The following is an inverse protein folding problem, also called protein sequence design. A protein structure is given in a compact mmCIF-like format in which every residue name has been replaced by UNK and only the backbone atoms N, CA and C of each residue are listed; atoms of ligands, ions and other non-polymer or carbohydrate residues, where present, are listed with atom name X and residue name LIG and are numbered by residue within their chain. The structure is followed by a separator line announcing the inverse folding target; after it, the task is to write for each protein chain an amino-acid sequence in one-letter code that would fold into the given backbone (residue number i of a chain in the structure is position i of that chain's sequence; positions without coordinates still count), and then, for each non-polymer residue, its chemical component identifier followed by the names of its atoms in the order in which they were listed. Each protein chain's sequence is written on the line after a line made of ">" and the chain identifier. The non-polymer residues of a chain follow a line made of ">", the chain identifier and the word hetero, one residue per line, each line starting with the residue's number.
data_IF_251108541111
#
_entry.id   IF_251108541111
#
_cell.length_a   1.000
_cell.length_b   1.000
_cell.length_c   1.000
_cell.angle_alpha   90.00
_cell.angle_beta   90.00
_cell.angle_gamma   90.00
#
_symmetry.space_group_name_H-M   'P 1'
#
loop_
_entity.id
_entity.type
_entity.pdbx_description
1 polymer ?
#
# COMPACT_ATOMS: atom_id res chain seq x y z
N UNK A 1 11.45 23.34 15.28
CA UNK A 1 11.45 21.95 15.29
C UNK A 1 9.83 21.11 15.66
N UNK A 2 9.83 20.78 16.57
CA UNK A 2 8.97 19.81 17.68
C UNK A 2 7.48 20.62 17.37
N UNK A 3 7.23 21.92 17.42
CA UNK A 3 6.06 22.36 16.94
C UNK A 3 5.89 22.11 15.46
N UNK A 4 6.28 22.53 14.75
CA UNK A 4 6.44 21.71 13.33
C UNK A 4 5.75 20.75 12.93
N UNK A 5 6.22 19.70 13.89
CA UNK A 5 5.91 18.16 13.60
C UNK A 5 4.99 17.97 14.45
N UNK A 6 4.92 18.56 15.84
CA UNK A 6 3.54 18.50 16.24
C UNK A 6 2.17 18.57 15.47
N UNK A 7 2.28 19.84 14.70
CA UNK A 7 1.21 20.42 13.48
C UNK A 7 1.13 19.17 13.01
N UNK A 8 2.06 18.57 11.86
CA UNK A 8 1.75 18.20 11.46
C UNK A 8 1.08 16.66 11.59
N UNK A 9 1.48 16.16 12.67
CA UNK A 9 0.98 14.86 13.77
C UNK A 9 -0.72 15.01 14.04
N UNK A 10 -0.71 16.40 13.96
CA UNK A 10 -1.98 16.32 14.31
C UNK A 10 -2.90 16.74 13.76
N UNK A 11 -2.71 17.65 12.03
CA UNK A 11 -3.33 17.95 11.03
C UNK A 11 -3.64 16.22 10.23
N UNK A 12 -2.35 15.28 10.26
CA UNK A 12 -2.52 13.98 9.63
C UNK A 12 -3.88 13.00 10.56
N UNK A 13 -3.33 13.54 11.70
CA UNK A 13 -4.44 12.36 12.14
C UNK A 13 -6.01 12.82 12.53
N UNK A 14 -6.02 14.31 12.31
CA UNK A 14 -7.56 14.36 11.61
C UNK A 14 -7.76 13.83 10.79
N UNK A 15 -7.65 14.23 9.23
CA UNK A 15 -7.55 13.80 8.11
C UNK A 15 -7.53 11.97 8.46
N UNK A 16 -6.57 11.13 8.85
CA UNK A 16 -6.60 9.77 9.66
C UNK A 16 -8.01 9.44 10.03
N UNK A 17 -8.51 10.28 10.81
CA UNK A 17 -9.48 9.84 11.88
C UNK A 17 -10.77 10.42 10.96
N UNK A 18 -10.57 11.25 9.71
CA UNK A 18 -12.27 11.61 9.21
C UNK A 18 -12.32 10.64 8.10
N UNK A 19 -11.47 9.51 7.49
CA UNK A 19 -11.14 8.35 6.54
C UNK A 19 -11.62 7.27 7.44
N UNK A 20 -11.00 6.92 9.19
CA UNK A 20 -11.57 6.41 10.12
C UNK A 20 -13.44 6.32 10.30
N UNK A 21 -13.73 7.49 10.39
CA UNK A 21 -15.23 8.02 10.76
C UNK A 21 -16.09 6.35 9.44
N UNK A 22 -15.19 6.66 8.11
CA UNK A 22 -16.20 5.80 7.21
C UNK A 22 -14.80 5.09 6.64
N UNK A 23 -14.26 3.62 7.45
CA UNK A 23 -13.55 3.35 7.14
C UNK A 23 -13.09 2.70 5.60
N UNK A 24 -14.53 1.71 5.53
CA UNK A 24 -14.98 1.10 3.94
C UNK A 24 -14.43 2.05 3.18
N UNK A 25 -14.63 3.17 3.04
CA UNK A 25 -14.59 4.38 1.90
C UNK A 25 -13.12 5.07 2.12
N UNK A 26 -12.93 4.92 3.32
CA UNK A 26 -11.62 5.77 3.92
C UNK A 26 -10.37 5.36 4.23
N UNK A 27 -10.31 3.95 3.87
CA UNK A 27 -9.10 2.90 4.41
C UNK A 27 -7.92 3.59 3.62
N UNK A 28 -8.05 3.95 2.61
CA UNK A 28 -6.68 4.45 1.88
C UNK A 28 -6.35 5.77 2.48
N UNK A 29 -7.46 6.55 3.08
CA UNK A 29 -6.87 7.98 3.37
C UNK A 29 -6.52 7.64 5.08
N UNK A 30 -7.13 6.80 5.32
CA UNK A 30 -6.50 6.37 7.01
C UNK A 30 -4.92 5.79 6.80
N UNK A 31 -4.34 5.08 6.24
CA UNK A 31 -3.54 4.23 6.59
C UNK A 31 -2.43 5.52 5.94
N UNK A 32 -2.66 6.27 4.72
CA UNK A 32 -1.61 7.22 4.19
C UNK A 32 -1.57 8.29 5.35
N UNK A 33 -2.35 8.98 5.74
CA UNK A 33 -2.33 10.21 6.51
C UNK A 33 -2.13 9.63 8.40
N UNK A 34 -2.19 8.47 8.57
CA UNK A 34 -1.99 8.08 9.79
C UNK A 34 -0.35 7.58 9.45
N UNK A 35 0.47 6.87 8.72
CA UNK A 35 1.27 6.88 8.16
C UNK A 35 2.47 8.28 8.46
N UNK A 36 2.21 9.01 7.51
CA UNK A 36 2.61 10.16 7.10
C UNK A 36 2.59 11.30 8.54
N UNK A 37 1.27 11.41 9.51
CA UNK A 37 1.43 11.20 10.78
C UNK A 37 2.37 11.03 11.88
N UNK A 38 2.34 9.58 11.58
CA UNK A 38 3.62 8.77 12.34
C UNK A 38 4.93 9.10 11.91
N UNK A 39 5.86 9.01 10.83
CA UNK A 39 6.97 9.16 9.92
C UNK A 39 7.43 10.71 10.18
N UNK A 40 6.88 11.72 9.90
CA UNK A 40 6.89 13.06 9.81
C UNK A 40 6.03 13.95 11.31
N UNK A 41 5.80 13.10 11.56
CA UNK A 41 4.96 14.18 13.40
C UNK A 41 5.90 13.59 14.28
N UNK A 42 4.86 11.96 14.90
CA UNK A 42 4.94 11.86 15.88
C UNK A 42 6.91 11.18 16.18
N UNK A 43 7.43 10.32 15.21
CA UNK A 43 8.82 9.92 15.41
C UNK A 43 9.71 11.43 15.63
N UNK A 44 9.67 12.48 14.72
CA UNK A 44 10.64 13.58 15.02
C UNK A 44 10.13 14.30 15.98
N UNK A 45 9.33 14.13 16.75
CA UNK A 45 8.71 14.80 18.25
C UNK A 45 8.99 13.93 19.38
N UNK A 46 9.62 12.74 19.58
CA UNK A 46 10.27 11.78 20.17
C UNK A 46 11.26 11.12 20.21
N UNK A 47 11.78 11.28 19.21
CA UNK A 47 13.00 11.22 18.33
C UNK A 47 13.75 11.55 20.17
N UNK A 48 14.68 10.76 20.02
CA UNK A 48 15.64 11.66 20.44
C UNK A 48 17.06 12.58 20.26
N UNK A 49 17.21 13.75 20.58
CA UNK A 49 18.00 15.05 20.64
C UNK A 49 18.77 14.78 19.22
N UNK A 50 19.55 13.77 19.61
CA UNK A 50 20.48 13.11 18.52
C UNK A 50 20.04 12.53 17.34
N UNK A 51 18.63 12.49 17.09
CA UNK A 51 18.15 12.30 15.68
C UNK A 51 18.68 13.76 14.75
N UNK A 52 18.76 14.88 15.48
CA UNK A 52 19.44 16.02 15.22
C UNK A 52 21.13 15.82 14.29
N UNK A 53 21.63 14.33 14.79
CA UNK A 53 22.90 13.95 14.15
C UNK A 53 22.30 14.02 12.41
N UNK A 54 22.32 15.08 11.92
CA UNK A 54 23.64 15.04 10.94
C UNK A 54 24.45 16.58 11.25
N UNK A 55 25.23 16.54 10.73
CA UNK A 55 26.25 18.15 10.41
C UNK A 55 25.52 19.13 9.82
N UNK A 56 24.29 18.90 9.52
CA UNK A 56 22.73 19.64 8.83
C UNK A 56 22.59 21.19 9.43
N UNK A 57 22.95 22.49 8.91
CA UNK A 57 22.27 23.36 9.89
C UNK A 57 20.72 23.45 10.13
N UNK A 58 20.40 23.66 10.99
CA UNK A 58 19.07 23.85 11.75
C UNK A 58 18.10 24.58 10.74
N UNK A 59 18.47 25.75 10.08
CA UNK A 59 18.04 25.86 8.71
C UNK A 59 17.05 24.77 7.78
N UNK A 60 17.95 23.60 7.76
CA UNK A 60 17.93 22.62 6.36
C UNK A 60 16.32 21.89 7.33
N UNK A 61 16.79 21.45 8.29
CA UNK A 61 15.69 20.74 9.13
C UNK A 61 14.45 21.83 9.82
N UNK A 62 14.43 22.91 9.15
CA UNK A 62 13.23 23.66 9.22
C UNK A 62 12.49 23.36 8.20
N UNK A 63 13.29 23.67 6.67
CA UNK A 63 12.71 23.61 5.21
C UNK A 63 12.50 22.42 5.24
N UNK A 64 13.04 21.30 5.76
CA UNK A 64 12.20 19.77 5.10
C UNK A 64 11.22 19.64 6.20
N UNK A 65 11.18 19.96 7.80
CA UNK A 65 9.57 19.98 7.92
C UNK A 65 8.55 21.25 7.46
N UNK A 66 9.18 21.85 7.23
CA UNK A 66 7.67 23.33 6.59
C UNK A 66 7.45 22.40 5.12
N UNK A 67 8.30 21.75 4.16
CA UNK A 67 7.92 21.18 2.68
C UNK A 67 7.20 20.31 3.34
N UNK A 68 7.72 19.08 4.34
CA UNK A 68 6.60 18.02 4.54
C UNK A 68 5.37 18.46 5.26
N UNK A 69 5.06 19.31 5.87
CA UNK A 69 3.70 20.46 6.47
C UNK A 69 3.29 20.95 5.27
N UNK A 70 3.87 21.41 4.08
CA UNK A 70 3.07 21.92 2.93
C UNK A 70 2.26 20.99 2.35
N UNK A 71 3.22 19.75 1.67
CA UNK A 71 3.27 18.52 1.53
C UNK A 71 1.88 17.75 1.51
N UNK A 72 2.00 17.78 3.17
CA UNK A 72 1.04 16.67 3.55
C UNK A 72 -0.96 17.16 3.50
N UNK A 73 -0.29 18.72 4.22
CA UNK A 73 -1.77 19.57 3.13
C UNK A 73 -2.21 19.84 2.22
N UNK A 74 -1.18 19.93 1.29
CA UNK A 74 -1.99 19.75 0.15
C UNK A 74 -2.26 18.49 -0.55
N UNK A 75 -1.40 17.65 -0.27
CA UNK A 75 -2.09 16.14 -0.33
C UNK A 75 -3.92 16.25 0.44
N UNK A 76 -4.00 16.77 1.08
CA UNK A 76 -5.49 16.87 1.56
C UNK A 76 -6.65 17.70 1.13
N UNK A 77 -5.45 18.78 0.51
CA UNK A 77 -6.20 19.67 0.01
C UNK A 77 -6.90 19.31 -1.16
N UNK A 78 -5.78 18.56 -2.12
CA UNK A 78 -6.18 17.73 -3.07
C UNK A 78 -7.25 16.32 -3.35
N UNK A 79 -7.25 15.77 -2.01
CA UNK A 79 -8.66 15.00 -1.70
C UNK A 79 -9.49 15.28 -1.46
N UNK A 80 -9.77 16.41 -0.54
CA UNK A 80 -11.17 17.12 -0.52
C UNK A 80 -11.63 17.36 -1.65
N UNK A 81 -10.88 18.53 -2.21
CA UNK A 81 -11.67 19.00 -3.84
C UNK A 81 -11.70 17.78 -4.70
N UNK A 82 -10.89 17.03 -4.76
CA UNK A 82 -11.50 15.58 -5.35
C UNK A 82 -12.99 15.01 -4.87
N UNK A 83 -13.25 15.00 -3.79
CA UNK A 83 -14.09 14.53 -3.41
C UNK A 83 -15.80 15.38 -3.21
N UNK A 84 -15.10 16.75 -3.22
CA UNK A 84 -16.44 18.26 -3.46
C UNK A 84 -17.19 17.87 -5.25
N UNK A 85 -16.07 17.23 -5.88
CA UNK A 85 -16.57 17.30 -7.50
C UNK A 85 -17.21 15.88 -7.36
N UNK A 86 -16.45 15.10 -6.98
CA UNK A 86 -17.17 13.65 -6.85
C UNK A 86 -18.49 13.25 -6.24
N UNK A 87 -18.70 14.28 -4.97
CA UNK A 87 -19.85 13.89 -4.25
C UNK A 87 -21.36 13.81 -5.52
N UNK A 88 -21.23 15.17 -6.19
CA UNK A 88 -22.17 14.92 -7.49
C UNK A 88 -22.88 14.00 -8.17
N UNK A 89 -21.92 12.54 -8.17
CA UNK A 89 -22.12 11.56 -8.78
C UNK A 89 -22.40 10.45 -7.77
N UNK A 90 -23.84 9.46 -7.56
CA UNK A 90 -24.02 8.78 -7.09
C UNK A 90 -23.46 7.93 -7.52
N UNK A 91 -23.02 6.06 -6.76
CA UNK A 91 -22.22 5.03 -6.96
C UNK A 91 -22.81 4.08 -5.80
N UNK A 92 -22.90 2.95 -6.40
CA UNK A 92 -23.41 1.70 -5.43
C UNK A 92 -21.81 1.11 -4.94
N UNK A 93 -22.12 0.51 -4.00
CA UNK A 93 -20.87 -0.29 -3.09
C UNK A 93 -20.91 -1.11 -3.65
N UNK A 94 -19.62 -1.59 -4.24
CA UNK A 94 -19.47 -2.72 -4.63
C UNK A 94 -19.03 -3.99 -4.52
N UNK A 95 -18.59 -4.08 -2.75
CA UNK A 95 -18.39 -5.07 -2.38
C UNK A 95 -19.49 -5.85 -1.18
N UNK A 96 -20.50 -5.16 -1.76
CA UNK A 96 -21.33 -6.02 -1.28
C UNK A 96 -22.22 -7.05 -2.67
N UNK A 97 -21.61 -6.57 -3.83
CA UNK A 97 -22.04 -7.27 -5.01
C UNK A 97 -21.14 -9.06 -4.87
N UNK A 98 -20.20 -8.65 -4.31
CA UNK A 98 -19.52 -10.05 -3.67
C UNK A 98 -19.96 -10.81 -3.32
N UNK A 99 -20.65 -10.48 -2.58
CA UNK A 99 -21.48 -11.37 -1.35
C UNK A 99 -22.87 -12.35 -1.94
N UNK A 100 -23.01 -11.79 -3.16
CA UNK A 100 -24.31 -12.72 -3.89
C UNK A 100 -23.53 -14.03 -4.29
N UNK A 101 -24.64 -15.11 -4.01
CA UNK A 101 -24.50 -16.17 -4.17
C UNK A 101 -24.70 -17.00 -5.48
N UNK A 102 -24.84 -15.61 -6.64
CA UNK A 102 -24.31 -16.04 -8.04
C UNK A 102 -23.60 -16.03 -8.78
N UNK A 103 -22.48 -14.93 -7.78
CA UNK A 103 -20.98 -14.58 -7.84
C UNK A 103 -20.07 -15.80 -7.25
N UNK A 104 -20.73 -16.52 -6.59
CA UNK A 104 -19.44 -17.58 -5.44
C UNK A 104 -19.00 -18.56 -6.45
N UNK A 105 -19.19 -19.46 -7.20
CA UNK A 105 -18.61 -20.22 -7.92
C UNK A 105 -17.48 -19.63 -8.56
N UNK A 106 -17.66 -18.49 -9.39
CA UNK A 106 -16.58 -17.73 -10.43
C UNK A 106 -15.41 -17.14 -9.42
N UNK A 107 -15.98 -16.67 -7.95
CA UNK A 107 -15.06 -15.68 -6.73
C UNK A 107 -13.97 -17.69 -6.06
N UNK A 108 -14.71 -18.29 -6.01
CA UNK A 108 -14.05 -19.90 -5.71
C UNK A 108 -13.07 -20.22 -6.51
N UNK A 109 -13.42 -20.16 -8.04
CA UNK A 109 -12.88 -20.37 -9.18
C UNK A 109 -11.26 -19.28 -9.05
N UNK A 110 -12.14 -17.87 -8.75
CA UNK A 110 -10.67 -16.97 -8.42
C UNK A 110 -10.10 -17.11 -7.38
N UNK A 111 -10.33 -17.38 -6.48
CA UNK A 111 -9.82 -17.97 -5.41
C UNK A 111 -8.46 -18.68 -5.82
N UNK A 112 -8.78 -19.75 -6.01
CA UNK A 112 -8.42 -21.35 -6.57
C UNK A 112 -6.97 -20.80 -7.20
N UNK A 113 -7.80 -20.32 -8.72
CA UNK A 113 -6.51 -19.85 -9.22
C UNK A 113 -5.37 -19.15 -9.20
N UNK A 114 -6.11 -17.82 -7.81
CA UNK A 114 -4.83 -17.08 -8.04
C UNK A 114 -4.12 -17.72 -6.82
N UNK A 115 -4.32 -18.42 -5.49
CA UNK A 115 -3.56 -19.28 -4.89
C UNK A 115 -2.54 -20.18 -5.59
N UNK A 116 -3.37 -21.02 -6.68
CA UNK A 116 -2.03 -21.88 -7.24
C UNK A 116 -1.12 -21.15 -7.78
N UNK A 117 -1.35 -19.97 -8.51
CA UNK A 117 -0.44 -19.23 -9.35
C UNK A 117 0.25 -18.48 -8.68
N UNK A 118 -0.23 -18.10 -7.63
CA UNK A 118 0.40 -17.39 -6.31
C UNK A 118 1.82 -17.96 -5.90
N UNK A 119 1.78 -19.12 -4.93
CA UNK A 119 2.29 -20.49 -4.91
C UNK A 119 3.67 -21.02 -6.16
N UNK A 120 2.87 -21.02 -7.46
CA UNK A 120 3.75 -21.25 -8.50
C UNK A 120 4.64 -19.70 -8.70
N UNK A 121 4.26 -18.85 -8.72
CA UNK A 121 5.14 -17.53 -8.64
C UNK A 121 6.09 -17.60 -7.51
N UNK A 122 6.00 -17.84 -6.49
CA UNK A 122 6.69 -17.84 -5.52
C UNK A 122 8.21 -18.26 -5.44
N UNK A 123 7.30 -20.22 -6.16
CA UNK A 123 8.47 -21.01 -6.15
C UNK A 123 9.38 -20.75 -7.58
N UNK A 124 8.58 -20.05 -8.92
CA UNK A 124 9.61 -19.48 -9.77
C UNK A 124 10.51 -18.60 -9.17
N UNK A 125 9.68 -17.10 -8.62
CA UNK A 125 10.97 -16.35 -7.98
C UNK A 125 12.20 -16.98 -7.03
N UNK A 126 12.02 -18.22 -6.45
CA UNK A 126 13.37 -18.83 -5.33
C UNK A 126 14.05 -19.32 -6.63
N UNK A 127 13.50 -20.36 -7.71
CA UNK A 127 13.74 -20.74 -8.94
C UNK A 127 14.99 -20.13 -10.13
N UNK A 128 13.90 -18.52 -10.08
CA UNK A 128 14.79 -17.71 -10.89
C UNK A 128 15.71 -17.00 -10.01
N UNK A 129 15.97 -16.73 -8.85
CA UNK A 129 17.18 -16.20 -8.01
C UNK A 129 18.34 -17.05 -8.18
N UNK A 130 18.68 -18.24 -8.75
CA UNK A 130 19.22 -19.24 -8.67
C UNK A 130 19.66 -19.99 -7.35
N UNK A 131 18.61 -19.99 -6.21
CA UNK A 131 18.69 -20.13 -5.04
C UNK A 131 17.94 -21.81 -4.91
N UNK A 132 18.87 -22.72 -4.35
CA UNK A 132 18.36 -23.91 -4.52
C UNK A 132 17.39 -23.57 -3.12
N UNK A 133 16.13 -24.84 -2.93
CA UNK A 133 15.27 -25.15 -1.39
C UNK A 133 16.67 -24.85 0.02
N UNK A 134 17.39 -25.87 -0.61
CA UNK A 134 18.14 -25.64 0.81
C UNK A 134 19.64 -24.63 0.72
N UNK A 135 19.43 -23.47 0.12
CA UNK A 135 19.71 -21.87 -0.08
C UNK A 135 18.97 -21.09 0.34
N UNK A 136 18.11 -21.10 0.67
CA UNK A 136 16.74 -20.57 1.11
C UNK A 136 16.72 -20.82 2.34
N UNK A 137 16.72 -22.10 2.68
CA UNK A 137 17.64 -22.60 4.59
C UNK A 137 18.72 -21.99 4.90
N UNK A 138 19.03 -22.09 4.01
CA UNK A 138 21.12 -21.51 4.48
C UNK A 138 21.28 -19.80 4.50
N UNK A 139 22.54 -19.25 4.94
CA UNK A 139 22.67 -18.07 4.96
C UNK A 139 23.12 -17.13 3.61
N UNK A 140 22.60 -18.36 2.90
CA UNK A 140 23.60 -17.28 1.46
C UNK A 140 22.55 -16.60 0.10
N UNK A 141 20.92 -16.43 0.64
CA UNK A 141 20.41 -15.74 0.03
C UNK A 141 20.57 -14.51 -0.28
N UNK A 142 20.96 -13.92 0.59
CA UNK A 142 21.28 -11.92 -0.09
C UNK A 142 22.58 -11.76 -0.82
N UNK A 143 23.60 -12.78 -0.90
CA UNK A 143 24.75 -12.61 -1.82
C UNK A 143 24.19 -12.77 -3.04
N UNK A 144 23.41 -13.58 -3.08
CA UNK A 144 22.96 -14.22 -4.44
C UNK A 144 21.61 -13.44 -5.17
N UNK A 145 21.13 -12.56 -3.87
CA UNK A 145 20.33 -11.98 -4.88
C UNK A 145 19.98 -10.13 -5.38
N UNK A 146 21.70 -10.15 -5.10
CA UNK A 146 22.36 -8.97 -5.86
C UNK A 146 22.48 -9.35 -7.37
N UNK A 147 23.11 -10.60 -7.60
CA UNK A 147 23.80 -10.89 -8.62
C UNK A 147 23.30 -11.34 -9.84
N UNK A 148 22.06 -11.67 -9.61
CA UNK A 148 21.09 -12.61 -10.80
C UNK A 148 19.53 -12.00 -10.42
N UNK A 149 19.40 -11.05 -10.26
CA UNK A 149 17.73 -10.74 -10.43
C UNK A 149 17.51 -10.16 -12.34
N UNK A 150 17.83 -11.17 -12.76
CA UNK A 150 17.44 -11.34 -14.36
C UNK A 150 15.80 -11.43 -14.21
N UNK A 151 15.39 -10.76 -15.68
CA UNK A 151 13.62 -10.29 -16.53
C UNK A 151 12.99 -11.46 -15.86
N UNK A 152 13.07 -12.43 -15.68
CA UNK A 152 12.65 -13.98 -14.87
C UNK A 152 12.23 -13.56 -13.09
N UNK A 153 13.76 -13.33 -12.88
CA UNK A 153 13.10 -13.20 -11.19
C UNK A 153 12.13 -12.07 -10.88
N UNK A 154 12.47 -10.42 -12.12
CA UNK A 154 11.45 -9.48 -11.96
C UNK A 154 9.53 -10.11 -12.28
N UNK A 155 9.69 -10.37 -13.78
CA UNK A 155 8.62 -10.93 -14.16
C UNK A 155 7.21 -12.15 -12.96
N UNK A 156 8.20 -13.01 -12.31
CA UNK A 156 7.96 -13.96 -10.91
C UNK A 156 7.88 -13.36 -10.10
N UNK A 157 8.39 -12.42 -9.39
CA UNK A 157 8.60 -11.70 -8.04
C UNK A 157 6.88 -10.39 -8.45
N UNK A 158 6.66 -10.17 -9.77
CA UNK A 158 5.70 -9.34 -9.55
C UNK A 158 4.22 -10.31 -9.69
N UNK A 159 4.27 -11.17 -10.31
CA UNK A 159 3.36 -12.15 -10.20
C UNK A 159 3.16 -12.64 -8.93
N UNK A 160 3.81 -12.68 -8.10
CA UNK A 160 3.75 -12.91 -6.75
C UNK A 160 2.69 -12.58 -6.57
N UNK A 161 2.26 -10.83 -6.55
CA UNK A 161 1.67 -10.25 -5.50
C UNK A 161 -0.16 -10.80 -5.93
N UNK A 162 -0.27 -11.49 -6.66
CA UNK A 162 -1.88 -12.15 -7.53
C UNK A 162 -2.02 -13.19 -5.65
N UNK A 163 -1.27 -13.74 -5.22
CA UNK A 163 -1.19 -14.46 -3.88
C UNK A 163 -1.67 -13.59 -2.50
N UNK A 164 -2.38 -12.26 -2.57
CA UNK A 164 -2.67 -11.26 -2.28
C UNK A 164 -4.13 -11.73 -2.22
N UNK A 165 -4.40 -12.04 -3.35
CA UNK A 165 -6.15 -12.04 -3.65
C UNK A 165 -7.05 -13.05 -2.95
N UNK A 166 -6.22 -14.35 -2.51
CA UNK A 166 -7.07 -15.26 -1.29
C UNK A 166 -7.51 -14.75 -0.13
N UNK A 167 -6.95 -14.29 0.30
CA UNK A 167 -6.74 -13.40 1.84
C UNK A 167 -7.69 -12.28 1.68
N UNK A 168 -7.53 -11.60 0.73
CA UNK A 168 -8.80 -10.57 0.38
C UNK A 168 -9.58 -11.07 0.32
N UNK A 169 -10.00 -12.30 -0.54
CA UNK A 169 -11.89 -12.35 -0.99
C UNK A 169 -12.41 -12.92 0.42
N UNK A 170 -11.36 -13.87 0.86
CA UNK A 170 -11.88 -14.62 2.40
C UNK A 170 -12.99 -14.15 2.81
N UNK A 171 -12.90 -12.93 3.57
CA UNK A 171 -14.54 -12.69 3.50
C UNK A 171 -15.86 -12.39 3.07
N UNK A 172 -15.29 -12.87 2.05
CA UNK A 172 -16.79 -12.44 1.04
C UNK A 172 -16.93 -14.32 0.55
N UNK A 173 -16.20 -15.49 0.69
CA UNK A 173 -16.37 -16.26 0.39
C UNK A 173 -17.58 -17.04 1.65
N UNK A 174 -17.75 -18.29 1.04
CA UNK A 174 -18.81 -18.97 1.81
C UNK A 174 -17.85 -20.61 2.36
N UNK A 175 -18.47 -21.37 3.22
CA UNK A 175 -17.88 -22.61 3.81
C UNK A 175 -16.42 -22.73 3.84
N UNK A 176 -15.69 -23.68 3.07
CA UNK A 176 -14.26 -24.39 3.45
C UNK A 176 -13.07 -22.93 2.63
N UNK A 177 -13.79 -22.10 1.61
CA UNK A 177 -13.33 -21.23 0.81
C UNK A 177 -12.66 -20.08 1.88
N UNK A 178 -13.55 -20.15 2.58
CA UNK A 178 -13.84 -18.98 4.11
C UNK A 178 -12.67 -19.18 4.96
N UNK A 179 -12.72 -20.48 5.15
CA UNK A 179 -11.63 -20.86 6.53
C UNK A 179 -10.25 -20.81 5.40
N UNK A 180 -10.02 -21.85 4.27
CA UNK A 180 -8.77 -21.44 3.22
C UNK A 180 -8.33 -20.71 3.09
N UNK A 181 -9.50 -19.28 2.77
CA UNK A 181 -8.90 -17.93 2.54
C UNK A 181 -8.07 -17.51 3.50
N UNK A 182 -9.00 -17.27 4.87
CA UNK A 182 -8.02 -17.17 6.33
C UNK A 182 -7.27 -17.73 6.63
N UNK A 183 -6.89 -18.92 6.17
CA UNK A 183 -5.12 -19.31 6.83
C UNK A 183 -4.46 -19.55 6.14
N UNK A 184 -4.38 -19.77 4.52
CA UNK A 184 -3.89 -19.28 3.92
C UNK A 184 -2.68 -18.29 3.88
N UNK A 185 -3.36 -17.08 4.06
CA UNK A 185 -2.27 -15.87 3.83
C UNK A 185 -1.62 -15.61 5.43
N UNK A 186 -2.28 -16.32 6.41
CA UNK A 186 -1.47 -16.81 7.84
C UNK A 186 -0.24 -17.61 7.36
N UNK A 187 -0.34 -18.76 6.98
CA UNK A 187 0.59 -20.09 6.53
C UNK A 187 1.61 -19.44 5.70
N UNK A 188 1.18 -18.55 4.57
CA UNK A 188 2.25 -18.11 3.17
C UNK A 188 2.93 -17.01 3.99
N UNK A 189 2.47 -16.06 5.15
CA UNK A 189 3.36 -15.11 5.69
C UNK A 189 4.29 -15.62 6.90
N UNK A 190 4.06 -16.83 7.11
CA UNK A 190 4.62 -17.31 8.21
C UNK A 190 6.06 -18.01 7.25
N UNK A 191 5.41 -18.84 6.38
CA UNK A 191 6.30 -19.63 5.49
C UNK A 191 7.57 -18.30 5.05
N UNK A 192 7.09 -17.51 4.56
CA UNK A 192 7.69 -16.08 3.49
C UNK A 192 8.56 -15.56 5.02
N UNK A 193 8.20 -15.74 6.32
CA UNK A 193 8.53 -15.16 7.24
C UNK A 193 10.22 -16.19 7.55
N UNK A 194 10.26 -17.41 7.37
CA UNK A 194 11.18 -18.28 8.23
C UNK A 194 11.92 -18.53 6.74
N UNK A 195 11.43 -18.90 5.47
CA UNK A 195 12.11 -19.13 4.02
C UNK A 195 12.94 -18.16 3.76
N UNK A 196 12.09 -16.48 4.25
CA UNK A 196 13.00 -15.42 3.99
C UNK A 196 13.77 -14.48 4.77
N UNK A 197 14.08 -15.35 5.91
CA UNK A 197 14.76 -14.93 6.92
C UNK A 197 14.33 -13.43 7.03
N UNK A 198 13.27 -13.20 7.11
CA UNK A 198 12.70 -11.89 8.09
C UNK A 198 12.46 -10.96 6.63
N UNK A 199 12.48 -11.53 5.44
CA UNK A 199 11.65 -10.50 4.36
C UNK A 199 10.16 -9.93 4.64
N UNK A 200 10.09 -8.72 4.95
CA UNK A 200 8.75 -8.17 6.17
C UNK A 200 7.67 -7.72 4.64
N UNK A 201 7.98 -7.01 3.94
CA UNK A 201 7.19 -6.62 2.85
C UNK A 201 6.02 -7.42 2.41
N UNK A 202 6.34 -8.81 1.58
CA UNK A 202 5.55 -9.71 1.36
C UNK A 202 4.56 -10.34 2.28
N UNK A 203 5.35 -10.50 3.39
CA UNK A 203 4.05 -10.79 4.79
C UNK A 203 3.52 -10.25 4.94
N UNK A 204 3.70 -8.84 5.13
CA UNK A 204 2.77 -7.57 5.33
C UNK A 204 1.77 -7.72 4.47
N UNK A 205 2.66 -7.73 3.43
CA UNK A 205 0.86 -7.81 1.82
C UNK A 205 0.05 -9.00 2.40
N UNK A 206 0.67 -10.10 2.88
CA UNK A 206 -0.03 -11.20 2.60
C UNK A 206 -1.12 -11.05 3.66
N UNK A 207 -0.96 -10.64 5.31
CA UNK A 207 -1.76 -10.02 6.27
C UNK A 207 -2.64 -8.90 6.45
N UNK A 208 -1.88 -8.04 5.73
CA UNK A 208 -2.70 -6.75 4.87
C UNK A 208 -3.63 -7.49 3.61
N UNK A 209 -4.10 -8.14 3.14
CA UNK A 209 -5.04 -8.43 2.22
C UNK A 209 -6.11 -8.92 2.98
N UNK A 210 -5.52 -9.98 3.64
CA UNK A 210 -6.49 -10.48 4.80
C UNK A 210 -7.56 -9.35 5.98
N UNK A 211 -6.94 -8.36 6.15
CA UNK A 211 -6.99 -7.20 6.67
C UNK A 211 -8.21 -6.37 6.13
N UNK A 212 -7.60 -6.12 4.59
CA UNK A 212 -8.50 -5.20 3.67
C UNK A 212 -9.61 -5.73 3.37
N UNK A 213 -9.73 -7.16 3.11
CA UNK A 213 -10.70 -8.03 2.52
C UNK A 213 -11.94 -7.95 3.78
N UNK A 214 -11.04 -7.78 4.83
CA UNK A 214 -12.17 -7.87 6.26
C UNK A 214 -12.78 -6.68 6.14
N UNK A 215 -12.01 -5.37 6.14
CA UNK A 215 -12.31 -4.20 6.36
C UNK A 215 -13.33 -3.80 5.24
N UNK A 216 -13.49 -4.28 4.00
CA UNK A 216 -14.45 -3.97 3.11
C UNK A 216 -15.64 -4.95 3.20
N UNK A 217 -15.61 -6.07 3.52
CA UNK A 217 -16.61 -7.18 4.10
C UNK A 217 -17.49 -6.75 5.34
N UNK A 218 -16.90 -6.00 6.07
CA UNK A 218 -17.75 -5.81 7.79
C UNK A 218 -17.74 -4.55 7.73
N UNK A 219 -18.54 -3.87 8.08
CA UNK A 219 -18.85 -2.62 9.16
C UNK A 219 -18.28 -2.82 10.55
N UNK A 220 -17.14 -2.32 10.54
CA UNK A 220 -16.58 -2.15 11.57
C UNK A 220 -16.73 -0.50 12.64
N UNK A 221 -17.21 -1.22 13.79
CA UNK A 221 -17.30 -0.07 14.78
C UNK A 221 -15.90 0.53 15.30
N UNK A 222 -15.79 1.60 15.23
CA UNK A 222 -14.54 2.36 15.55
C UNK A 222 -13.78 1.99 17.42
N UNK A 223 -14.71 1.17 18.11
CA UNK A 223 -14.26 0.35 19.10
C UNK A 223 -13.14 -1.23 18.57
N UNK A 224 -13.89 -1.20 17.82
CA UNK A 224 -13.11 -2.98 17.00
C UNK A 224 -11.84 -2.43 16.22
N UNK A 225 -12.08 -0.98 15.57
CA UNK A 225 -11.26 -0.65 14.67
C UNK A 225 -9.79 -0.50 15.45
N UNK A 226 -10.46 0.26 17.14
CA UNK A 226 -9.23 0.84 17.97
C UNK A 226 -8.20 -0.56 18.42
N UNK A 227 -9.19 -1.80 18.25
CA UNK A 227 -8.87 -2.70 19.05
C UNK A 227 -7.83 -3.86 18.80
N UNK A 228 -8.44 -3.28 16.57
CA UNK A 228 -7.64 -4.08 16.02
C UNK A 228 -6.73 -3.37 15.23
N UNK A 229 -6.35 -2.17 15.27
CA UNK A 229 -5.05 -1.50 15.55
C UNK A 229 -4.21 -1.38 16.89
N UNK A 230 -4.54 -1.44 17.90
CA UNK A 230 -3.61 -2.26 19.38
C UNK A 230 -3.16 -3.26 19.08
N UNK A 231 -4.06 -4.63 18.71
CA UNK A 231 -3.27 -5.74 17.98
C UNK A 231 -1.99 -6.01 17.03
N UNK A 232 -2.33 -5.08 15.84
CA UNK A 232 -1.65 -4.63 14.96
C UNK A 232 -0.31 -3.95 15.22
N UNK A 233 -0.51 -2.87 16.23
CA UNK A 233 0.61 -2.26 16.96
C UNK A 233 1.44 -3.45 17.67
N UNK A 234 0.77 -4.47 18.52
CA UNK A 234 1.08 -5.08 18.55
C UNK A 234 2.13 -6.37 17.72
N UNK A 235 1.53 -6.40 16.42
CA UNK A 235 2.33 -7.55 15.39
C UNK A 235 3.51 -6.87 14.94
N UNK A 236 2.84 -5.25 14.61
CA UNK A 236 3.66 -4.33 13.98
C UNK A 236 5.25 -4.08 14.68
N UNK A 237 5.05 -3.96 15.90
CA UNK A 237 6.35 -3.79 17.24
C UNK A 237 6.85 -5.36 17.39
N UNK A 238 6.57 -6.88 17.11
CA UNK A 238 6.59 -8.00 17.44
C UNK A 238 7.75 -7.71 15.46
N UNK A 239 7.22 -7.02 14.18
CA UNK A 239 7.80 -7.27 13.05
C UNK A 239 9.36 -6.25 13.32
N UNK A 240 9.05 -5.39 14.10
CA UNK A 240 10.30 -4.46 14.37
C UNK A 240 11.43 -5.29 15.35
N UNK A 241 10.90 -6.27 16.14
CA UNK A 241 11.98 -6.72 16.87
C UNK A 241 12.75 -8.00 15.87
N UNK A 242 11.81 -8.42 15.11
CA UNK A 242 12.22 -9.55 14.03
C UNK A 242 14.11 -8.94 13.38
N UNK A 243 13.84 -7.48 13.55
CA UNK A 243 14.67 -7.06 12.65
C UNK A 243 16.12 -7.96 13.92
N UNK A 244 16.37 -7.09 14.41
CA UNK A 244 17.99 -7.75 15.48
C UNK A 244 17.43 -9.17 15.96
N UNK A 245 16.66 -9.97 16.16
CA UNK A 245 16.35 -11.13 16.00
C UNK A 245 16.55 -11.89 14.54
N UNK A 246 16.93 -11.41 13.51
CA UNK A 246 17.30 -12.25 12.11
C UNK A 246 18.92 -12.23 12.59
N UNK A 247 19.70 -10.98 12.92
CA UNK A 247 20.85 -11.18 13.23
C UNK A 247 21.54 -12.19 14.15
N UNK A 248 20.57 -12.54 15.19
CA UNK A 248 20.84 -13.31 16.31
C UNK A 248 20.44 -14.57 15.89
N UNK A 249 19.40 -15.00 15.44
CA UNK A 249 18.44 -15.88 15.35
C UNK A 249 19.17 -17.43 14.91
N UNK A 250 20.95 -17.38 14.77
CA UNK A 250 21.62 -18.71 14.46
C UNK A 250 22.02 -19.40 15.90
N UNK A 251 22.39 -18.36 16.93
CA UNK A 251 22.51 -18.91 18.07
C UNK A 251 21.45 -19.22 19.37
N UNK A 252 20.30 -18.60 18.75
CA UNK A 252 19.04 -18.83 19.81
C UNK A 252 18.68 -20.07 19.41
N UNK A 253 18.13 -20.37 20.18
CA UNK A 253 16.78 -21.64 20.67
C UNK A 253 15.50 -20.85 20.34
N UNK A 254 14.40 -21.82 19.74
CA UNK A 254 12.81 -21.09 19.75
C UNK A 254 12.96 -20.82 20.82
N UNK A 255 13.05 -21.12 22.23
CA UNK A 255 12.61 -20.41 23.65
C UNK A 255 13.36 -18.81 23.63
N UNK A 256 14.33 -19.21 23.26
CA UNK A 256 15.64 -17.84 23.53
C UNK A 256 14.94 -16.95 22.40
N UNK A 257 14.45 -17.26 21.18
CA UNK A 257 13.73 -16.53 20.52
C UNK A 257 12.48 -15.51 20.63
N UNK A 258 11.78 -16.42 21.89
CA UNK A 258 10.43 -16.00 22.08
C UNK A 258 10.54 -14.86 22.97
N UNK A 259 11.57 -15.26 24.23
CA UNK A 259 12.08 -14.44 24.95
C UNK A 259 12.65 -13.25 24.91
N UNK A 260 13.27 -12.91 23.49
CA UNK A 260 13.94 -12.18 22.99
C UNK A 260 13.23 -11.24 22.22
N UNK A 261 11.91 -11.71 21.73
CA UNK A 261 10.95 -10.44 20.95
C UNK A 261 9.99 -9.91 21.98
N UNK A 262 10.13 -10.41 22.96
CA UNK A 262 9.42 -9.63 24.12
C UNK A 262 10.66 -8.71 25.19
N UNK A 263 11.45 -9.17 25.09
CA UNK A 263 12.89 -8.24 25.47
C UNK A 263 12.99 -7.07 24.86
N UNK A 264 12.93 -5.61 25.90
CA UNK A 264 13.01 -4.67 25.82
C UNK A 264 14.65 -4.13 24.49
N UNK A 265 15.30 -4.75 24.23
CA UNK A 265 16.40 -4.79 24.04
C UNK A 265 16.31 -5.28 22.28
N UNK A 266 15.11 -6.20 21.98
CA UNK A 266 14.45 -6.19 20.91
C UNK A 266 13.72 -4.98 20.30
N UNK A 267 13.21 -4.00 20.95
CA UNK A 267 13.08 -2.88 20.54
C UNK A 267 14.09 -1.71 20.91
N UNK A 268 15.39 -1.55 20.89
CA UNK A 268 16.20 -0.95 20.96
C UNK A 268 16.36 -0.30 19.72
N UNK A 269 16.27 0.73 19.79
CA UNK A 269 16.41 1.95 18.41
C UNK A 269 15.91 1.44 17.23
N UNK A 270 14.15 1.20 17.87
CA UNK A 270 13.51 0.92 16.89
C UNK A 270 12.68 2.32 15.85
N UNK A 271 12.98 3.43 16.41
CA UNK A 271 12.51 4.67 16.05
C UNK A 271 13.23 5.23 15.44
N UNK A 272 14.49 4.40 15.09
CA UNK A 272 15.83 4.61 14.27
C UNK A 272 15.87 3.73 13.08
N UNK A 273 15.05 3.13 13.00
CA UNK A 273 15.03 1.91 12.03
C UNK A 273 14.35 2.35 11.13
N UNK A 274 14.39 1.79 9.50
CA UNK A 274 13.70 2.04 8.48
C UNK A 274 11.85 0.85 8.76
N UNK A 275 10.89 1.53 8.67
CA UNK A 275 10.32 2.90 8.12
C UNK A 275 10.33 3.76 8.55
N UNK A 276 10.34 4.32 10.26
CA UNK A 276 10.29 4.87 11.09
C UNK A 276 11.41 6.68 10.68
N UNK A 277 12.79 5.79 10.45
CA UNK A 277 13.25 7.11 10.26
C UNK A 277 13.36 7.82 8.82
N UNK A 278 12.39 7.63 8.09
CA UNK A 278 12.02 8.13 6.70
C UNK A 278 12.28 9.77 7.26
N UNK A 279 11.99 10.38 7.60
CA UNK A 279 11.95 11.94 7.88
C UNK A 279 13.45 12.59 8.21
N UNK A 280 14.15 11.84 8.90
CA UNK A 280 15.56 11.92 8.85
C UNK A 280 16.49 11.58 7.54
N UNK A 281 16.48 11.23 6.84
CA UNK A 281 16.79 10.79 5.03
C UNK A 281 16.01 12.18 4.31
N UNK A 282 14.72 12.43 4.67
CA UNK A 282 14.47 13.20 4.05
C UNK A 282 14.73 14.84 4.17
N UNK A 283 15.42 14.95 5.33
CA UNK A 283 16.43 16.22 6.02
C UNK A 283 17.84 16.19 5.38
N UNK A 284 18.42 14.31 5.53
CA UNK A 284 19.56 14.87 4.32
C UNK A 284 19.04 14.79 2.90
N UNK A 285 18.68 14.64 2.34
CA UNK A 285 18.48 14.55 0.42
C UNK A 285 18.04 16.34 0.54
N UNK A 286 17.28 16.95 1.81
CA UNK A 286 16.92 18.17 1.15
C UNK A 286 18.43 19.22 1.91
N UNK A 287 19.39 19.10 2.19
CA UNK A 287 20.82 18.74 2.59
C UNK A 287 21.87 19.08 1.72
N UNK A 288 21.30 17.85 0.75
CA UNK A 288 22.58 17.37 -0.27
C UNK A 288 22.00 17.80 -1.87
N UNK A 289 21.11 18.12 -1.96
CA UNK A 289 20.15 18.49 -3.38
C UNK A 289 20.17 20.41 -3.81
N UNK A 290 20.33 20.56 -4.92
CA UNK A 290 21.20 19.61 -6.25
C UNK A 290 22.79 19.95 -5.65
N UNK A 291 23.34 20.08 -4.63
CA UNK A 291 24.68 20.78 -4.78
C UNK A 291 25.80 19.46 -4.51
N UNK A 292 25.47 18.43 -3.90
CA UNK A 292 25.82 16.64 -3.98
C UNK A 292 25.69 16.24 -5.45
N UNK A 293 24.17 16.09 -6.12
CA UNK A 293 23.84 15.63 -7.19
C UNK A 293 22.53 16.40 -7.36
N UNK A 294 22.52 16.72 -8.96
CA UNK A 294 21.75 16.92 -9.76
C UNK A 294 20.12 16.32 -9.10
N UNK A 295 19.26 17.13 -9.59
CA UNK A 295 17.48 16.18 -9.74
C UNK A 295 18.03 15.52 -10.81
N UNK A 296 16.88 14.44 -10.52
CA UNK A 296 16.49 13.42 -11.29
C UNK A 296 15.84 13.33 -11.55
N UNK A 297 15.15 14.43 -12.12
CA UNK A 297 13.93 15.11 -13.32
C UNK A 297 12.94 13.84 -13.38
N UNK A 298 11.89 13.44 -12.62
CA UNK A 298 11.03 12.64 -12.87
C UNK A 298 11.49 10.76 -13.30
N UNK A 299 13.00 10.94 -12.97
CA UNK A 299 13.43 9.42 -12.88
C UNK A 299 12.31 8.75 -12.57
N UNK A 300 12.03 8.57 -11.42
CA UNK A 300 11.55 7.48 -10.45
C UNK A 300 9.66 7.30 -11.30
N UNK A 301 9.48 8.15 -12.27
CA UNK A 301 8.17 7.79 -12.90
C UNK A 301 8.43 7.46 -14.32
N UNK A 302 9.37 8.30 -15.30
CA UNK A 302 10.18 7.39 -16.04
C UNK A 302 9.99 6.32 -16.12
N UNK A 303 10.91 5.66 -15.00
CA UNK A 303 11.68 4.08 -14.74
C UNK A 303 10.22 3.15 -15.26
N UNK A 304 8.96 3.67 -14.94
CA UNK A 304 7.86 2.42 -15.08
C UNK A 304 7.99 2.17 -16.27
N UNK A 305 8.42 3.04 -17.59
CA UNK A 305 8.23 2.25 -18.87
C UNK A 305 9.54 1.59 -19.31
N UNK A 306 10.26 1.63 -18.55
CA UNK A 306 11.56 0.95 -18.72
C UNK A 306 12.02 -0.44 -17.83
N UNK A 307 10.88 -0.68 -16.63
CA UNK A 307 11.04 -0.93 -15.31
C UNK A 307 12.10 -2.54 -16.17
N UNK A 308 11.26 -3.24 -17.07
CA UNK A 308 12.13 -4.53 -17.57
C UNK A 308 13.01 -4.25 -18.23
N UNK A 309 13.60 -3.31 -18.97
CA UNK A 309 15.17 -3.21 -19.34
C UNK A 309 15.79 -3.44 -18.41
N UNK A 310 17.23 -4.09 -18.67
CA UNK A 310 18.15 -4.44 -18.04
C UNK A 310 19.37 -3.26 -18.16
N UNK A 311 19.21 -2.43 -16.77
CA UNK A 311 19.67 -1.37 -17.07
C UNK A 311 21.76 -1.35 -17.67
N UNK A 312 22.23 -2.19 -17.41
CA UNK A 312 23.41 -2.29 -18.21
C UNK A 312 23.55 -2.79 -19.65
N UNK A 313 22.46 -2.99 -20.04
CA UNK A 313 22.94 -2.94 -21.59
C UNK A 313 21.68 -2.18 -22.53
N UNK A 314 20.76 -1.04 -21.80
CA UNK A 314 20.22 -0.28 -21.85
C UNK A 314 20.46 1.14 -20.78
N UNK A 315 21.51 1.66 -20.87
CA UNK A 315 22.39 2.93 -20.08
C UNK A 315 22.05 4.41 -20.43
N UNK A 316 21.81 4.57 -21.61
CA UNK A 316 21.35 5.76 -22.16
C UNK A 316 19.48 6.06 -22.22
N UNK A 317 19.03 4.44 -22.01
CA UNK A 317 17.27 4.53 -22.23
C UNK A 317 16.88 4.45 -21.01
N UNK A 318 17.35 3.91 -19.68
CA UNK A 318 17.12 3.53 -18.18
C UNK A 318 17.13 4.56 -17.65
N UNK A 319 16.10 5.88 -16.75
CA UNK A 319 16.93 7.05 -16.12
C UNK A 319 17.54 6.09 -14.84
N UNK A 320 18.30 7.01 -14.39
CA UNK A 320 19.38 6.64 -13.49
C UNK A 320 17.86 6.39 -12.18
N UNK A 321 18.28 5.23 -11.00
CA UNK A 321 17.73 4.72 -10.31
C UNK A 321 18.05 5.63 -9.03
N UNK A 322 16.75 6.65 -8.38
CA UNK A 322 16.44 7.21 -7.70
C UNK A 322 16.67 6.85 -6.29
N UNK A 323 17.10 5.56 -5.76
CA UNK A 323 16.88 5.26 -4.59
C UNK A 323 18.45 4.89 -4.85
N UNK A 324 19.16 4.60 -5.61
CA UNK A 324 20.93 4.50 -5.90
C UNK A 324 21.25 5.76 -5.89
N UNK A 325 20.60 6.66 -6.61
CA UNK A 325 21.39 8.47 -6.18
C UNK A 325 21.10 8.39 -4.33
N UNK A 326 20.13 8.36 -4.35
CA UNK A 326 19.87 9.18 -2.40
C UNK A 326 20.98 7.92 -1.83
N UNK A 327 21.10 6.72 -2.01
CA UNK A 327 22.35 6.37 -1.18
C UNK A 327 23.43 6.46 -1.47
N UNK A 328 24.33 6.78 -2.70
CA UNK A 328 25.27 7.16 -2.82
C UNK A 328 25.54 8.96 -1.97
N UNK A 329 24.14 9.85 -2.31
CA UNK A 329 24.32 10.83 -1.74
C UNK A 329 24.17 11.48 -0.31
N UNK A 330 23.80 10.02 0.76
CA UNK A 330 23.94 9.95 2.16
C UNK A 330 24.82 8.92 2.24
N UNK A 331 25.48 8.54 1.89
CA UNK A 331 26.32 7.68 2.25
C UNK A 331 27.41 6.89 1.42
N UNK A 332 28.19 8.09 0.46
CA UNK A 332 29.21 7.76 -0.03
C UNK A 332 29.37 6.67 -1.06
N UNK A 333 31.25 6.92 -0.45
CA UNK A 333 31.85 5.31 -1.49
C UNK A 333 30.53 3.93 -0.91
N UNK A 334 30.60 4.23 0.61
CA UNK A 334 30.00 2.96 1.55
C UNK A 334 29.08 2.21 0.47
N UNK A 335 28.12 3.47 -0.26
CA UNK A 335 26.86 2.99 -0.74
C UNK A 335 27.42 1.72 -2.34
N UNK A 336 28.42 2.47 -2.70
CA UNK A 336 28.79 2.16 -3.91
C UNK A 336 29.39 0.69 -4.02
N UNK A 337 30.24 0.87 -3.24
CA UNK A 337 30.90 -0.52 -2.65
C UNK A 337 29.89 -1.82 -2.36
N UNK A 338 29.17 -1.55 -1.67
CA UNK A 338 27.63 -2.67 -1.20
C UNK A 338 26.50 -2.65 -2.04
N UNK A 339 26.43 -1.60 -2.79
CA UNK A 339 25.78 -1.75 -4.43
C UNK A 339 24.02 -1.11 -3.41
N UNK A 340 24.35 -0.24 -2.29
CA UNK A 340 22.88 0.10 -1.43
C UNK A 340 22.03 0.82 -2.03
N UNK A 341 21.32 0.77 -1.76
CA UNK A 341 19.60 1.27 -1.69
C UNK A 341 18.87 1.68 -1.00
N UNK A 342 18.45 2.93 -1.36
CA UNK A 342 17.78 3.55 -0.16
C UNK A 342 16.54 4.73 -0.62
N UNK A 343 15.53 4.28 -0.52
CA UNK A 343 14.22 5.33 -1.17
C UNK A 343 14.11 6.22 -0.31
N UNK A 344 13.86 7.52 -1.44
CA UNK A 344 13.90 8.47 -0.28
C UNK A 344 12.60 9.12 0.34
N UNK A 345 11.80 8.34 0.74
CA UNK A 345 10.53 8.74 1.32
C UNK A 345 9.30 9.27 0.59
N UNK A 346 7.83 9.59 0.36
CA UNK A 346 7.37 9.78 -0.55
C UNK A 346 7.57 12.07 -0.49
N UNK A 347 7.43 12.32 0.43
CA UNK A 347 8.46 13.99 0.24
C UNK A 347 9.92 13.70 -0.30
N UNK A 348 10.61 12.91 0.40
CA UNK A 348 11.95 13.32 -0.74
C UNK A 348 11.78 12.95 -2.18
N UNK A 349 11.02 12.00 -3.05
CA UNK A 349 11.15 11.46 -4.14
C UNK A 349 10.74 12.70 -4.48
N UNK A 350 9.44 13.06 -4.40
CA UNK A 350 8.65 15.28 -5.12
C UNK A 350 9.78 15.19 -5.01
N UNK A 351 10.76 15.34 -3.65
CA UNK A 351 11.79 16.78 -3.93
C UNK A 351 13.12 16.97 -4.53
N UNK A 352 13.27 15.46 -5.17
CA UNK A 352 14.40 14.95 -5.82
C UNK A 352 13.62 14.99 -7.72
N UNK A 353 12.56 14.85 -7.98
CA UNK A 353 12.10 14.61 -9.26
C UNK A 353 11.66 15.46 -9.42
N UNK A 354 11.25 16.69 -9.06
CA UNK A 354 10.50 18.01 -9.03
C UNK A 354 10.89 19.69 -8.32
N UNK A 355 12.41 19.11 -8.40
CA UNK A 355 12.94 20.34 -8.11
C UNK A 355 12.86 21.32 -6.70
N UNK A 356 12.58 20.36 -6.00
CA UNK A 356 12.24 20.90 -4.22
C UNK A 356 11.07 21.29 -4.10
N UNK A 357 10.77 22.84 -4.15
CA UNK A 357 9.23 23.42 -3.59
C UNK A 357 8.97 23.64 -4.77
N UNK A 358 9.08 23.25 -5.81
CA UNK A 358 8.28 22.91 -7.08
C UNK A 358 7.47 21.48 -7.12
N UNK A 359 8.04 20.58 -6.44
CA UNK A 359 7.37 19.51 -6.25
C UNK A 359 5.54 19.63 -5.36
N UNK A 360 5.84 20.55 -4.92
CA UNK A 360 4.85 20.97 -3.90
C UNK A 360 3.08 20.95 -4.71
N UNK A 361 3.13 21.30 -6.01
CA UNK A 361 1.84 21.20 -6.67
C UNK A 361 1.35 19.88 -7.01
N UNK A 362 2.67 18.98 -7.41
CA UNK A 362 1.90 17.69 -7.92
C UNK A 362 1.51 16.83 -6.73
N UNK A 363 2.17 17.20 -4.92
CA UNK A 363 1.61 16.66 -4.21
C UNK A 363 0.09 16.95 -4.02
N UNK A 364 -0.71 18.20 -4.28
CA UNK A 364 -1.85 18.64 -4.21
C UNK A 364 -2.69 17.33 -5.36
N UNK A 365 -2.07 17.46 -6.47
CA UNK A 365 -2.31 16.42 -7.90
C UNK A 365 -2.27 14.65 -7.36
N UNK A 366 -1.17 14.29 -6.03
CA UNK A 366 -1.41 13.28 -5.79
C UNK A 366 -2.37 12.80 -4.92
N UNK A 367 -3.12 14.09 -3.77
CA UNK A 367 -4.39 13.96 -3.25
C UNK A 367 -5.55 13.68 -3.83
N UNK A 368 -5.22 14.56 -5.54
CA UNK A 368 -6.91 14.37 -6.56
C UNK A 368 -6.61 13.09 -6.49
N UNK A 369 -5.71 11.96 -6.95
CA UNK A 369 -5.19 10.69 -7.82
C UNK A 369 -5.90 9.83 -6.73
N UNK A 370 -4.92 9.75 -5.68
CA UNK A 370 -5.50 8.78 -4.47
C UNK A 370 -6.74 8.89 -3.95
N UNK A 371 -7.44 10.36 -3.15
CA UNK A 371 -9.23 10.65 -3.42
C UNK A 371 -9.85 9.68 -4.76
N UNK A 372 -9.37 9.96 -5.93
CA UNK A 372 -9.78 9.12 -7.28
C UNK A 372 -10.02 7.37 -6.90
N UNK A 373 -8.32 7.08 -6.64
CA UNK A 373 -8.38 5.88 -6.45
C UNK A 373 -9.41 5.22 -5.32
N UNK A 374 -9.61 5.59 -4.04
CA UNK A 374 -10.28 5.27 -3.23
C UNK A 374 -11.45 5.21 -3.57
N UNK A 375 -11.91 6.19 -4.36
CA UNK A 375 -13.10 6.01 -4.75
C UNK A 375 -13.78 4.98 -5.63
N UNK A 376 -12.78 4.64 -6.69
CA UNK A 376 -12.33 3.49 -7.65
C UNK A 376 -12.79 2.43 -7.19
N UNK A 377 -11.83 2.14 -5.86
CA UNK A 377 -12.17 0.97 -5.11
C UNK A 377 -13.38 0.57 -4.59
N UNK A 378 -14.03 1.62 -4.06
CA UNK A 378 -15.11 1.46 -4.24
C UNK A 378 -16.12 1.22 -4.69
N UNK A 379 -16.39 1.73 -5.58
CA UNK A 379 -17.38 1.58 -7.14
C UNK A 379 -17.09 1.05 -7.87
N UNK A 380 -16.01 0.47 -8.55
CA UNK A 380 -15.85 -0.38 -9.60
C UNK A 380 -15.22 -1.76 -8.79
N UNK A 381 -15.84 -3.30 -9.53
CA UNK A 381 -15.51 -4.26 -9.21
C UNK A 381 -13.83 -4.55 -9.41
N UNK A 382 -13.52 -4.10 -10.67
CA UNK A 382 -12.27 -4.31 -11.47
C UNK A 382 -11.57 -3.57 -9.90
N UNK A 383 -11.61 -2.56 -9.55
CA UNK A 383 -10.36 -1.61 -9.29
C UNK A 383 -10.45 -2.23 -8.20
N UNK A 384 -11.84 -2.76 -7.03
CA UNK A 384 -11.85 -3.53 -6.10
C UNK A 384 -11.16 -5.07 -5.72
N UNK A 385 -11.12 -5.48 -6.77
CA UNK A 385 -10.53 -6.76 -6.75
C UNK A 385 -8.92 -6.78 -7.41
N UNK A 386 -8.95 -6.01 -7.93
CA UNK A 386 -7.31 -5.73 -8.62
C UNK A 386 -5.97 -4.84 -7.61
N UNK A 387 -6.91 -3.47 -7.09
CA UNK A 387 -6.08 -2.83 -5.69
C UNK A 387 -6.21 -3.20 -4.38
N UNK A 388 -7.62 -3.63 -4.05
CA UNK A 388 -8.66 -4.02 -2.62
C UNK A 388 -7.27 -4.90 -1.94
N UNK A 389 -6.72 -6.41 -2.42
CA UNK A 389 -6.04 -7.23 -2.32
C UNK A 389 -4.31 -6.36 -1.58
N UNK A 390 -4.10 -5.15 -2.36
CA UNK A 390 -2.37 -4.68 -2.22
C UNK A 390 -2.83 -3.43 -1.31
N UNK A 391 -4.15 -2.76 -1.31
CA UNK A 391 -4.52 -1.76 -0.85
C UNK A 391 -3.30 -1.00 0.82
N UNK A 392 -3.32 -2.15 1.56
CA UNK A 392 -2.55 -1.99 3.24
C UNK A 392 -0.81 -1.95 2.25
N UNK A 393 -0.25 -3.41 1.47
CA UNK A 393 0.24 -3.45 0.93
C UNK A 393 1.22 -1.84 0.12
N UNK A 394 0.27 -1.58 -0.90
CA UNK A 394 1.06 -0.55 -1.66
C UNK A 394 0.64 1.13 -0.70
N UNK A 395 0.09 1.30 -0.16
CA UNK A 395 -0.13 2.00 1.07
C UNK A 395 1.35 2.12 1.74
N UNK A 396 1.67 1.24 2.42
CA UNK A 396 3.13 1.26 2.72
C UNK A 396 4.13 1.40 2.26
N UNK A 397 4.72 0.99 0.77
CA UNK A 397 5.61 1.51 0.29
C UNK A 397 5.25 2.47 -0.80
N UNK A 398 3.78 2.93 -0.84
CA UNK A 398 3.93 4.28 -1.26
C UNK A 398 4.71 5.30 -0.65
N UNK A 399 4.42 5.42 0.86
CA UNK A 399 5.00 6.38 2.08
C UNK A 399 6.12 6.29 2.01
N UNK A 400 7.02 4.72 1.89
CA UNK A 400 8.64 4.91 1.57
C UNK A 400 9.15 5.78 0.73
N UNK A 401 8.46 6.16 -0.13
CA UNK A 401 9.05 6.95 -1.57
C UNK A 401 9.19 5.46 -2.73
N UNK A 402 8.36 4.96 -2.86
CA UNK A 402 8.66 4.03 -3.89
C UNK A 402 7.57 4.07 -4.75
N UNK A 403 7.57 5.12 -5.69
CA UNK A 403 6.36 4.77 -6.81
C UNK A 403 5.82 4.84 -7.87
N UNK A 404 7.39 4.28 -8.50
CA UNK A 404 7.34 3.13 -9.48
C UNK A 404 6.94 1.81 -9.24
N UNK A 405 7.62 1.20 -7.80
CA UNK A 405 7.10 0.30 -7.12
C UNK A 405 5.32 0.22 -7.21
N UNK A 406 5.32 1.82 -6.96
CA UNK A 406 3.36 1.36 -6.61
C UNK A 406 2.88 1.35 -7.79
N UNK A 407 3.26 1.82 -8.99
CA UNK A 407 2.86 2.48 -10.01
C UNK A 407 2.97 0.65 -10.89
N UNK A 408 3.59 0.28 -10.96
CA UNK A 408 4.08 -0.82 -11.84
C UNK A 408 3.12 -1.91 -11.01
N UNK A 409 3.10 -2.15 -9.58
CA UNK A 409 2.45 -3.27 -8.88
C UNK A 409 1.06 -2.72 -9.52
N UNK A 410 0.31 -1.75 -9.27
CA UNK A 410 -1.05 -1.36 -8.95
C UNK A 410 -1.33 -1.19 -11.14
N UNK A 411 -0.59 -1.39 -11.69
CA UNK A 411 -0.86 -1.34 -13.22
C UNK A 411 -0.76 -2.72 -13.73
N UNK A 412 0.19 -3.32 -13.14
CA UNK A 412 0.09 -4.68 -13.25
C UNK A 412 -1.12 -5.23 -12.79
N UNK A 413 -1.45 -5.03 -11.13
CA UNK A 413 -2.39 -6.25 -10.73
C UNK A 413 -3.85 -5.33 -11.42
N UNK A 414 -4.36 -4.41 -12.56
CA UNK A 414 -5.49 -4.12 -12.72
C UNK A 414 -5.23 -4.66 -14.03
N UNK A 415 -4.47 -4.62 -14.94
CA UNK A 415 -4.48 -5.71 -16.24
C UNK A 415 -4.56 -6.76 -15.79
N UNK A 416 -3.63 -7.49 -14.90
CA UNK A 416 -4.23 -8.71 -14.91
C UNK A 416 -5.85 -9.42 -14.12
N UNK A 417 -6.26 -8.32 -12.98
CA UNK A 417 -7.43 -8.35 -12.19
C UNK A 417 -8.41 -8.47 -13.65
N UNK A 418 -8.23 -7.31 -14.56
CA UNK A 418 -9.22 -7.23 -16.03
C UNK A 418 -9.53 -8.69 -16.72
N UNK A 419 -8.22 -9.06 -16.80
CA UNK A 419 -7.96 -10.23 -17.67
C UNK A 419 -8.92 -11.96 -16.99
N UNK A 420 -8.53 -11.80 -15.86
CA UNK A 420 -8.83 -12.47 -14.86
C UNK A 420 -10.76 -12.54 -14.67
N UNK A 421 -11.06 -11.37 -14.20
CA UNK A 421 -12.50 -11.34 -14.24
C UNK A 421 -13.34 -11.62 -15.69
N UNK A 422 -12.52 -10.88 -16.76
CA UNK A 422 -13.11 -11.21 -17.75
C UNK A 422 -13.55 -12.80 -18.14
N UNK A 423 -12.26 -13.22 -17.86
CA UNK A 423 -12.32 -15.29 -18.10
C UNK A 423 -13.42 -15.61 -17.39
N UNK A 424 -13.40 -15.18 -16.12
CA UNK A 424 -14.57 -16.26 -15.29
C UNK A 424 -16.09 -15.06 -14.70
N UNK A 425 -16.42 -14.53 -16.28
CA UNK A 425 -17.30 -13.65 -15.99
C UNK A 425 -17.71 -12.79 -14.94
N UNK A 426 -16.90 -12.54 -14.25
CA UNK A 426 -17.07 -11.22 -13.36
C UNK A 426 -17.23 -10.08 -14.05
N UNK A 427 -18.10 -9.12 -13.23
CA UNK A 427 -18.34 -7.75 -13.81
C UNK A 427 -17.08 -6.94 -13.39
N UNK A 428 -16.66 -6.20 -14.58
CA UNK A 428 -15.22 -5.25 -14.81
C UNK A 428 -15.42 -3.78 -14.94
N UNK A 429 -17.29 -3.24 -15.04
CA UNK A 429 -17.88 -1.91 -14.68
C UNK A 429 -18.40 -1.78 -13.78
N UNK A 430 -18.09 -0.48 -13.41
CA UNK A 430 -19.17 0.50 -12.12
C UNK A 430 -20.73 0.03 -12.11
N UNK A 431 -20.96 -0.79 -11.48
CA UNK A 431 -23.01 -0.75 -11.19
C UNK A 431 -23.53 0.60 -10.99
N UNK A 432 -24.15 1.47 -12.70
CA UNK A 432 -25.15 2.19 -12.15
C UNK A 432 -26.08 2.19 -11.42
N UNK A 433 -26.53 2.97 -9.89
CA UNK A 433 -27.89 3.51 -9.53
C UNK A 433 -29.01 3.13 -10.87
N UNK A 434 -29.40 2.09 -10.48
CA UNK A 434 -31.10 1.77 -11.51
C UNK A 434 -31.88 2.81 -10.97
N UNK A 435 -31.90 3.81 -11.12
CA UNK A 435 -32.96 4.80 -11.31
C UNK A 435 -34.17 4.07 -10.92
N UNK A 436 -34.49 3.38 -9.93
CA UNK A 436 -35.73 3.01 -9.62
C UNK A 436 -36.98 4.41 -10.45
N UNK A 437 -37.41 3.61 -11.80
CA UNK A 437 -38.46 3.99 -12.41
C UNK A 437 -39.76 3.65 -10.85
N UNK A 438 -40.15 4.42 -10.29
CA UNK A 438 -41.51 4.26 -9.77
C UNK A 438 -42.59 3.97 -10.23
N UNK A 439 -42.71 2.46 -10.53
CA UNK A 439 -44.34 2.09 -11.07
C UNK A 439 -45.00 3.43 -11.44
N UNK A 440 -45.45 4.14 -12.36
CA UNK A 440 -46.73 5.03 -12.52
C UNK A 440 -47.75 4.40 -12.01
N UNK A 441 -48.58 4.60 -10.68
CA UNK A 441 -49.50 3.94 -10.06
C UNK A 441 -51.11 3.97 -11.21
N UNK A 442 -51.38 2.77 -11.58
CA UNK A 442 -52.68 3.15 -12.58
C UNK A 442 -53.70 4.29 -11.73
N UNK A 443 -53.71 5.05 -12.54
CA UNK A 443 -54.89 6.20 -12.49
C UNK A 443 -55.96 5.75 -13.00
N UNK A 444 -56.84 4.76 -12.00
CA UNK A 444 -58.49 4.92 -12.28
C UNK A 444 -58.44 5.16 -14.01
N UNK A 445 -58.76 4.03 -14.69
CA UNK A 445 -59.94 4.45 -15.52
C UNK A 445 -61.24 3.61 -15.14
N UNK A 446 -62.21 4.57 -13.85
CA UNK A 446 -63.12 4.84 -13.30
C UNK A 446 -64.20 6.23 -13.73
N UNK A 447 -64.20 6.83 -14.56
CA UNK A 447 -65.49 7.73 -14.19
C UNK A 447 -65.25 7.97 -15.82
N UNK A 448 -66.85 7.45 -16.63
CA UNK A 448 -67.34 8.16 -17.71
C UNK A 448 -68.12 7.17 -17.88
N UNK A 449 -69.51 6.78 -17.51
CA UNK A 449 -70.88 6.97 -17.71
C UNK A 449 -71.80 7.78 -17.13
N UNK A 450 -72.35 8.76 -18.23
CA UNK A 450 -73.13 9.71 -17.60
C UNK A 450 -74.51 9.65 -17.08
N UNK A 451 -75.48 9.89 -16.05
CA UNK A 451 -76.47 9.88 -15.77
C UNK A 451 -77.29 9.10 -16.92
N UNK A 452 -78.54 9.10 -17.37
CA UNK A 452 -79.79 9.19 -17.48
C UNK A 452 -80.79 8.87 -16.55
N UNK A 453 -81.50 9.52 -16.54
CA UNK A 453 -82.61 10.09 -15.86
C UNK A 453 -83.82 9.62 -16.30
N UNK A 454 -84.74 8.62 -15.92
CA UNK A 454 -86.07 8.19 -15.54
C UNK A 454 -86.78 8.32 -17.16
N UNK A 455 -87.70 7.29 -17.56
CA UNK A 455 -89.46 7.27 -16.75
C UNK A 455 -90.10 6.52 -17.49
N UNK A 456 -90.93 5.61 -17.12
CA UNK A 456 -91.75 4.87 -17.11
C UNK A 456 -92.68 5.45 -17.63
N UNK A 457 -93.57 4.96 -18.32
CA UNK A 457 -94.87 5.60 -19.71
C UNK A 457 -94.23 6.18 -20.38
#
# INVERSE_FOLDING_TARGET
>A
MRLIHLVIAVYAFWEAWDGARRLRHGLLKSLLFGGLGLIHGIVPCIGPAWYDRTVDPFSIHVAAGLYALCGIVLIGCGWHFYMIIASKKPYVQTFELLKHDQLQPRLNALFVLCAVVGVIAWLGWIHASGVTLANVLSARRMELREQRAGLLGAVWGNLFYISYFPGFLSPFLRGRYRVAGTVYPIVFALALFIFSRGTRGPAIGMLGSLIGGWVFAHRISLGRLMMATAAFGMIGMLTVAMLPLRHRMHSMTTGEMVTFVFSAEAYQDALTLDPLNYHDHFVGICALFPDFEPYVDGASYRRLAFFYLPGEYFPGLKPRDPNRVVAVALFGQKAIENNMMHPPGVFGDWYINFWGWRGLPFMFLEGVFLAWLSRQIVSNPWFLIGLGPQVIYLSVIGIRGQPYTVGLAGLLMLSLSYCLLKVLGLPVSPIRPQQQTVPSTPQQQMSSLPEQVATTA
#
